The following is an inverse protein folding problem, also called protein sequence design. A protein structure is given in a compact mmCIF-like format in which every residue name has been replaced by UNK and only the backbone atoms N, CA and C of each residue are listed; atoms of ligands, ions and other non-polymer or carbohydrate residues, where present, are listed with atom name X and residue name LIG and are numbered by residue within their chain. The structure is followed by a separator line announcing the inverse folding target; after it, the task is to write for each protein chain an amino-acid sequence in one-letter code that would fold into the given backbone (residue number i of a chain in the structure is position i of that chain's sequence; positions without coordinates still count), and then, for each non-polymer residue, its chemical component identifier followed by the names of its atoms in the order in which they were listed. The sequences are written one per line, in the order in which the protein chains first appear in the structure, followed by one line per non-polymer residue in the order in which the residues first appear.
data_IF_529997181015
#
_entry.id   IF_529997181015
#
_cell.length_a   1.000
_cell.length_b   1.000
_cell.length_c   1.000
_cell.angle_alpha   90.00
_cell.angle_beta   90.00
_cell.angle_gamma   90.00
#
_symmetry.space_group_name_H-M   'P 1'
#
loop_
_entity.id
_entity.type
_entity.pdbx_description
1 polymer ?
#
# COMPACT_ATOMS: atom_id res chain seq x y z
N UNK A 1 -33.96 -48.49 6.47
CA UNK A 1 -32.47 -48.37 6.33
C UNK A 1 -31.95 -47.00 6.28
N UNK A 2 -31.96 -46.36 7.25
CA UNK A 2 -31.52 -44.90 7.27
C UNK A 2 -29.99 -44.97 7.11
N UNK A 3 -28.71 -43.86 6.27
CA UNK A 3 -28.22 -43.83 6.60
C UNK A 3 -28.16 -42.36 6.31
N UNK A 4 -28.04 -41.37 7.34
CA UNK A 4 -27.39 -40.18 7.71
C UNK A 4 -26.14 -39.94 7.60
N UNK A 5 -25.29 -39.47 6.90
CA UNK A 5 -23.82 -39.21 6.61
C UNK A 5 -23.74 -37.66 7.03
N UNK A 6 -23.92 -37.16 8.77
CA UNK A 6 -23.55 -36.33 8.85
C UNK A 6 -21.91 -36.10 8.66
N UNK A 7 -21.22 -35.39 7.77
CA UNK A 7 -19.43 -34.94 7.73
C UNK A 7 -19.50 -33.62 6.89
N UNK A 8 -19.02 -32.75 8.43
CA UNK A 8 -18.49 -32.05 8.29
C UNK A 8 -18.69 -30.73 7.44
N UNK A 9 -19.41 -29.84 8.62
CA UNK A 9 -19.34 -27.96 7.97
C UNK A 9 -17.84 -27.78 8.27
N UNK A 10 -16.91 -27.99 7.10
CA UNK A 10 -15.28 -26.58 7.25
C UNK A 10 -15.97 -25.53 7.58
N UNK A 11 -15.68 -25.29 8.86
CA UNK A 11 -15.16 -23.85 8.84
C UNK A 11 -14.21 -23.33 8.36
N UNK A 12 -14.40 -22.56 6.83
CA UNK A 12 -13.64 -22.30 6.18
C UNK A 12 -13.35 -20.87 7.03
N UNK A 13 -12.31 -20.36 7.28
CA UNK A 13 -12.01 -18.81 8.05
C UNK A 13 -12.61 -17.87 6.95
N UNK A 14 -13.34 -17.17 7.23
CA UNK A 14 -13.84 -15.88 7.03
C UNK A 14 -12.57 -14.69 7.21
N UNK A 15 -11.47 -15.13 5.81
CA UNK A 15 -10.62 -13.84 5.73
C UNK A 15 -11.06 -12.69 5.68
N UNK A 16 -10.78 -11.71 6.99
CA UNK A 16 -11.23 -10.24 6.91
C UNK A 16 -10.88 -10.21 5.88
N UNK A 17 -11.95 -9.55 5.14
CA UNK A 17 -11.65 -8.74 3.71
C UNK A 17 -11.66 -7.28 4.57
N UNK A 18 -10.17 -6.73 4.24
CA UNK A 18 -9.74 -5.39 4.22
C UNK A 18 -9.95 -5.07 2.97
N UNK A 19 -11.35 -4.37 3.09
CA UNK A 19 -11.90 -3.88 1.91
C UNK A 19 -10.72 -3.64 0.89
N UNK A 20 -10.85 -4.62 -0.37
CA UNK A 20 -9.65 -4.88 -1.07
C UNK A 20 -9.79 -3.64 -1.93
N UNK A 21 -9.10 -2.67 -2.37
CA UNK A 21 -9.50 -1.72 -3.31
C UNK A 21 -9.45 -1.88 -4.80
N UNK A 22 -10.90 -2.10 -5.21
CA UNK A 22 -11.10 -2.94 -6.75
C UNK A 22 -10.65 -1.53 -7.50
N UNK A 23 -9.86 -1.40 -8.63
CA UNK A 23 -10.55 -0.26 -9.24
C UNK A 23 -10.39 -0.32 -11.09
N UNK A 24 -11.50 0.02 -11.37
CA UNK A 24 -11.67 -0.20 -13.00
C UNK A 24 -10.72 0.17 -14.30
N UNK A 25 -10.31 -1.05 -15.01
CA UNK A 25 -9.10 -0.67 -15.55
C UNK A 25 -10.11 0.04 -16.77
N UNK A 26 -9.53 1.25 -17.39
CA UNK A 26 -9.60 1.90 -18.72
C UNK A 26 -9.67 0.80 -19.99
N UNK A 27 -10.26 -0.21 -20.39
CA UNK A 27 -9.77 -0.99 -22.07
C UNK A 27 -11.07 -1.04 -22.09
N UNK A 28 -10.71 -0.81 -23.74
CA UNK A 28 -11.56 -0.45 -24.93
C UNK A 28 -12.15 -1.53 -25.24
N UNK A 29 -11.89 -3.30 -25.06
CA UNK A 29 -12.46 -4.41 -24.99
C UNK A 29 -12.37 -5.01 -23.76
N UNK A 30 -13.07 -5.70 -23.33
CA UNK A 30 -13.65 -6.56 -22.70
C UNK A 30 -13.37 -7.92 -23.02
N UNK A 31 -12.20 -8.61 -22.06
CA UNK A 31 -11.80 -10.20 -22.86
C UNK A 31 -12.35 -10.72 -21.44
N UNK A 32 -12.88 -10.28 -20.42
CA UNK A 32 -13.53 -10.74 -19.42
C UNK A 32 -14.42 -12.00 -19.45
N UNK A 33 -14.52 -13.25 -19.04
CA UNK A 33 -15.60 -14.39 -19.29
C UNK A 33 -16.44 -13.33 -18.24
N UNK A 34 -17.91 -13.92 -19.03
CA UNK A 34 -19.28 -13.80 -17.92
C UNK A 34 -20.03 -12.43 -18.05
N UNK A 35 -18.95 -11.24 -19.23
CA UNK A 35 -19.43 -9.71 -19.25
C UNK A 35 -19.30 -9.24 -17.57
N UNK A 36 -18.07 -9.88 -16.94
CA UNK A 36 -17.26 -8.69 -16.27
C UNK A 36 -16.68 -7.87 -16.59
N UNK A 37 -16.46 -7.05 -15.79
CA UNK A 37 -15.84 -5.80 -16.05
C UNK A 37 -13.76 -6.18 -16.08
N UNK A 38 -13.23 -5.26 -16.88
CA UNK A 38 -11.47 -5.69 -16.66
C UNK A 38 -11.29 -4.77 -14.98
N UNK A 39 -10.33 -4.94 -13.78
CA UNK A 39 -10.39 -3.99 -12.78
C UNK A 39 -9.23 -4.56 -12.27
N UNK A 40 -8.33 -3.68 -11.55
CA UNK A 40 -6.91 -3.90 -11.38
C UNK A 40 -7.01 -3.98 -9.67
N UNK A 41 -6.42 -4.54 -8.98
CA UNK A 41 -6.44 -4.59 -7.95
C UNK A 41 -5.03 -5.35 -7.52
N UNK A 42 -4.30 -4.13 -6.22
CA UNK A 42 -2.60 -4.31 -6.40
C UNK A 42 -1.82 -4.49 -7.16
N UNK A 43 -2.33 -3.51 -8.83
CA UNK A 43 -1.05 -3.62 -9.73
C UNK A 43 -1.68 -4.83 -10.76
N UNK A 44 -2.48 -5.57 -10.15
CA UNK A 44 -2.46 -7.18 -11.37
C UNK A 44 -3.88 -6.44 -11.88
N UNK A 45 -3.87 -6.97 -13.13
CA UNK A 45 -5.62 -6.79 -13.98
C UNK A 45 -5.88 -8.27 -13.73
N UNK A 46 -7.41 -8.51 -13.22
CA UNK A 46 -8.53 -9.39 -13.18
C UNK A 46 -9.61 -8.80 -13.73
N UNK A 47 -10.84 -10.31 -13.23
CA UNK A 47 -11.97 -9.71 -13.71
C UNK A 47 -12.75 -9.50 -12.35
N UNK A 48 -14.16 -8.72 -12.19
CA UNK A 48 -14.77 -8.39 -11.58
C UNK A 48 -15.52 -7.19 -11.55
N UNK A 49 -15.85 -6.54 -10.18
CA UNK A 49 -16.46 -5.07 -10.20
C UNK A 49 -15.77 -4.39 -9.54
N UNK A 50 -16.02 -3.23 -10.20
CA UNK A 50 -14.87 -1.90 -9.29
C UNK A 50 -15.82 -1.53 -8.19
N UNK A 51 -15.26 -1.61 -7.02
CA UNK A 51 -15.64 -0.74 -5.72
C UNK A 51 -15.16 0.38 -5.73
N UNK A 52 -14.50 0.86 -6.18
CA UNK A 52 -13.58 2.63 -6.19
C UNK A 52 -13.86 3.65 -7.73
N UNK A 53 -14.43 5.01 -7.53
CA UNK A 53 -14.92 5.44 -8.62
C UNK A 53 -13.08 6.35 -9.55
N UNK A 54 -12.22 6.19 -9.05
CA UNK A 54 -11.23 6.21 -9.20
C UNK A 54 -10.36 4.77 -9.81
N UNK A 55 -9.45 5.40 -11.17
CA UNK A 55 -8.62 4.26 -11.49
C UNK A 55 -7.60 4.08 -10.29
N UNK A 56 -6.60 3.02 -11.14
CA UNK A 56 -4.90 2.64 -9.98
C UNK A 56 -4.67 3.34 -10.15
N UNK A 57 -3.89 4.05 -11.74
CA UNK A 57 -3.60 4.89 -12.15
C UNK A 57 -3.44 6.16 -11.50
N UNK A 58 -4.56 6.45 -11.16
CA UNK A 58 -4.89 7.94 -10.66
C UNK A 58 -4.54 7.52 -8.77
N UNK A 59 -4.82 6.45 -8.56
CA UNK A 59 -4.25 6.32 -6.67
C UNK A 59 -2.92 6.41 -6.48
N UNK A 60 -2.11 5.83 -7.66
CA UNK A 60 -0.35 5.46 -8.03
C UNK A 60 -0.27 6.88 -8.21
N UNK A 61 -0.56 8.16 -9.01
CA UNK A 61 -0.14 9.16 -9.12
C UNK A 61 -0.33 10.28 -7.73
N UNK A 62 -1.27 10.00 -6.93
CA UNK A 62 -1.38 10.27 -5.37
C UNK A 62 -0.21 11.31 -5.12
N UNK A 63 -0.02 12.75 -4.91
CA UNK A 63 1.70 12.92 -4.43
C UNK A 63 1.21 13.12 -2.63
N UNK A 64 2.07 11.41 -2.30
CA UNK A 64 1.81 11.68 -0.76
C UNK A 64 3.46 12.57 -0.36
N UNK A 65 3.09 13.64 0.41
CA UNK A 65 3.90 14.56 1.25
C UNK A 65 5.01 13.63 1.77
N UNK A 66 5.96 13.66 1.33
CA UNK A 66 7.34 13.00 1.72
C UNK A 66 7.82 13.66 2.86
N UNK A 67 8.55 13.70 3.82
CA UNK A 67 9.11 14.29 4.93
C UNK A 67 10.67 14.24 4.26
N UNK A 68 11.46 15.51 4.19
CA UNK A 68 12.33 15.72 3.58
C UNK A 68 13.44 15.38 4.98
N UNK A 69 14.53 13.94 4.96
CA UNK A 69 15.35 14.28 6.20
C UNK A 69 16.23 15.47 6.07
N UNK A 70 16.22 16.10 7.66
CA UNK A 70 16.67 17.48 7.79
C UNK A 70 18.51 16.96 8.04
N UNK A 71 19.20 17.70 7.14
CA UNK A 71 20.44 16.95 7.89
C UNK A 71 20.91 17.85 8.94
N UNK A 72 21.10 17.04 9.62
CA UNK A 72 21.58 18.03 10.56
C UNK A 72 23.10 18.43 10.53
N UNK A 73 23.76 19.41 10.03
CA UNK A 73 25.36 19.55 10.07
C UNK A 73 25.64 19.58 11.77
N UNK A 74 26.68 18.48 11.78
CA UNK A 74 27.30 18.46 13.03
C UNK A 74 28.60 19.74 12.76
N UNK A 75 28.39 20.49 13.30
CA UNK A 75 29.23 21.90 13.28
C UNK A 75 30.57 20.92 14.74
N UNK A 76 31.40 20.37 14.26
CA UNK A 76 32.55 19.51 15.03
C UNK A 76 32.76 20.94 15.90
N UNK A 77 32.67 21.61 16.72
CA UNK A 77 33.44 22.65 17.60
C UNK A 77 34.88 22.18 17.93
N UNK A 78 35.81 23.07 17.01
CA UNK A 78 37.35 23.39 17.58
C UNK A 78 37.10 23.78 19.27
N UNK A 79 36.10 23.73 20.01
CA UNK A 79 36.13 24.35 21.13
C UNK A 79 35.88 22.73 22.07
N UNK A 80 35.66 21.75 21.12
CA UNK A 80 35.91 20.59 22.21
C UNK A 80 37.16 20.00 22.98
N UNK A 81 38.35 20.89 22.87
CA UNK A 81 39.53 20.82 23.27
C UNK A 81 39.95 22.14 24.16
N UNK A 82 39.24 23.08 23.74
CA UNK A 82 39.90 24.41 24.66
C UNK A 82 39.28 24.57 26.56
N UNK A 83 40.29 24.44 26.67
CA UNK A 83 40.50 24.26 28.22
C UNK A 83 40.43 26.03 28.58
N UNK A 84 40.13 26.51 29.46
CA UNK A 84 40.30 27.58 29.88
C UNK A 84 41.67 28.03 29.98
N UNK A 85 42.01 29.36 29.48
CA UNK A 85 43.19 30.11 29.21
C UNK A 85 44.28 29.93 27.70
N UNK A 86 43.60 28.99 27.04
CA UNK A 86 44.17 29.12 25.34
C UNK A 86 43.80 30.68 24.96
N UNK A 87 44.86 31.07 24.38
CA UNK A 87 44.78 32.31 23.32
C UNK A 87 43.99 31.66 21.75
N UNK A 88 42.90 32.38 21.53
CA UNK A 88 42.43 31.98 19.97
C UNK A 88 40.97 31.07 20.28
N UNK A 89 40.70 30.68 21.41
CA UNK A 89 39.50 29.91 21.84
C UNK A 89 38.30 30.60 21.93
N UNK A 90 37.95 31.50 21.62
CA UNK A 90 37.13 32.62 21.67
C UNK A 90 36.63 33.14 20.24
#
# INVERSE_FOLDING_TARGET
MAAVAMTLTTLVPSQGAADAKIYAYPSKANYCPAGLQPITISGVICCGTPNQSVTYQQVMAHPVRRHKPVRHHYVRSARAHCQAGLKGCD
#
